data_IF_993474925936
#
_entry.id   IF_993474925936
#
_cell.length_a   1.000
_cell.length_b   1.000
_cell.length_c   1.000
_cell.angle_alpha   90.00
_cell.angle_beta   90.00
_cell.angle_gamma   90.00
#
_symmetry.space_group_name_H-M   'P 1'
#
loop_
_entity.id
_entity.type
_entity.pdbx_description
1 polymer ?
#
# COMPACT_ATOMS: atom_id res chain seq x y z
N UNK A 1 3.81 -5.55 0.98
CA UNK A 1 1.99 -5.75 1.31
C UNK A 1 1.54 -6.20 1.98
N UNK A 2 1.47 -7.17 2.25
CA UNK A 2 1.05 -7.99 3.55
C UNK A 2 1.20 -7.73 4.92
N UNK A 3 2.46 -7.63 5.22
CA UNK A 3 2.78 -6.92 6.89
C UNK A 3 2.30 -5.29 7.24
N UNK A 4 1.52 -4.42 6.01
CA UNK A 4 1.76 -3.13 6.06
C UNK A 4 3.75 -2.40 6.50
N UNK A 5 4.73 -2.91 6.43
CA UNK A 5 5.83 -2.77 7.03
C UNK A 5 5.86 -1.10 6.25
N UNK A 6 6.73 -0.20 6.73
CA UNK A 6 7.50 0.83 6.11
C UNK A 6 9.37 0.01 6.18
N UNK A 7 9.59 -0.41 5.11
CA UNK A 7 10.80 -0.41 5.02
C UNK A 7 11.97 0.76 5.15
N UNK A 8 12.99 0.86 5.81
CA UNK A 8 14.33 1.67 5.91
C UNK A 8 14.66 1.82 4.16
N UNK A 9 13.82 1.80 3.26
CA UNK A 9 14.61 2.15 1.90
C UNK A 9 15.78 3.25 1.39
N UNK A 10 15.46 4.22 2.15
CA UNK A 10 16.72 4.86 2.11
C UNK A 10 18.51 4.44 2.18
N UNK A 11 18.05 3.39 3.72
CA UNK A 11 19.39 2.98 4.39
C UNK A 11 19.75 1.77 3.03
N UNK A 12 18.90 1.08 2.67
CA UNK A 12 19.04 -0.29 1.84
C UNK A 12 19.59 0.36 0.39
N UNK A 13 18.80 1.57 -0.40
CA UNK A 13 19.44 1.90 -1.61
C UNK A 13 20.79 2.57 -1.48
N UNK A 14 21.28 3.21 -0.36
CA UNK A 14 22.70 3.79 0.03
C UNK A 14 23.54 2.52 -0.02
N UNK A 15 23.16 1.33 0.64
CA UNK A 15 24.03 0.27 0.73
C UNK A 15 24.27 -0.31 -0.73
N UNK A 16 23.11 -0.31 -1.17
CA UNK A 16 23.15 -0.80 -2.72
C UNK A 16 24.01 -0.55 -3.55
N UNK A 17 23.60 1.31 -4.10
CA UNK A 17 24.55 2.25 -4.36
C UNK A 17 26.40 2.00 -4.70
N UNK A 18 26.50 1.98 -3.07
CA UNK A 18 28.17 1.75 -2.71
C UNK A 18 28.75 0.82 -3.70
N UNK A 19 27.24 -0.31 -3.96
CA UNK A 19 28.61 -1.73 -4.31
C UNK A 19 28.19 -1.61 -6.00
N UNK A 20 27.77 -0.68 -6.68
CA UNK A 20 27.49 -0.19 -8.25
C UNK A 20 26.08 -0.97 -8.39
N UNK A 21 24.98 -1.30 -7.23
CA UNK A 21 23.69 -1.66 -7.74
C UNK A 21 22.71 -0.64 -8.03
N UNK A 22 22.12 -0.67 -8.78
CA UNK A 22 20.77 -0.07 -9.02
C UNK A 22 19.60 -0.80 -8.32
N UNK A 23 18.71 -0.12 -8.14
CA UNK A 23 17.58 -0.19 -7.47
C UNK A 23 16.44 0.11 -8.15
N UNK A 24 15.54 -0.61 -8.02
CA UNK A 24 13.73 -0.78 -8.92
C UNK A 24 13.09 -0.89 -7.08
N UNK A 25 12.55 0.16 -6.47
CA UNK A 25 12.02 0.75 -5.66
C UNK A 25 10.72 -0.04 -6.24
N UNK A 26 9.83 -0.72 -5.41
CA UNK A 26 8.55 -0.85 -5.88
C UNK A 26 7.80 0.00 -3.88
N UNK A 27 7.44 1.16 -4.25
CA UNK A 27 6.77 1.99 -3.16
C UNK A 27 5.32 2.35 -3.69
N UNK A 28 4.21 0.69 -3.96
CA UNK A 28 2.96 1.03 -4.05
C UNK A 28 2.66 1.71 -3.42
N UNK A 29 2.33 1.64 -2.09
CA UNK A 29 1.61 2.13 -0.95
C UNK A 29 2.23 3.10 -0.30
N UNK A 30 3.33 3.66 -0.73
CA UNK A 30 3.82 4.91 -0.38
C UNK A 30 3.42 6.42 -0.55
N UNK A 31 3.35 6.58 -2.43
CA UNK A 31 2.45 7.98 -2.80
C UNK A 31 1.54 8.24 -1.48
N UNK A 32 1.08 9.81 -1.10
CA UNK A 32 -0.04 10.34 0.22
C UNK A 32 0.13 9.37 1.55
N UNK A 33 0.56 8.37 1.74
CA UNK A 33 0.89 7.80 2.83
C UNK A 33 1.87 8.27 3.58
N UNK A 34 3.26 8.17 2.59
CA UNK A 34 4.32 8.87 3.41
C UNK A 34 4.70 10.03 3.28
N UNK A 35 5.59 10.70 3.47
CA UNK A 35 6.59 12.19 3.06
C UNK A 35 7.73 11.76 2.57
N UNK A 36 7.11 11.81 1.15
CA UNK A 36 8.18 10.56 0.45
C UNK A 36 9.15 11.90 -0.26
N UNK A 37 10.91 11.95 -0.07
CA UNK A 37 11.62 12.61 -0.79
C UNK A 37 12.29 11.36 -1.84
N UNK A 38 12.13 11.34 -3.06
CA UNK A 38 12.45 10.63 -4.07
C UNK A 38 13.64 10.67 -3.92
N UNK A 39 14.54 11.97 -4.28
CA UNK A 39 16.04 12.41 -4.56
C UNK A 39 16.36 12.06 -3.87
N UNK A 40 16.19 12.01 -2.50
CA UNK A 40 17.11 11.69 -0.94
C UNK A 40 17.19 9.99 -1.13
N UNK A 41 16.13 9.21 -1.25
CA UNK A 41 15.94 8.04 -1.81
C UNK A 41 17.29 7.50 -2.62
N UNK A 42 16.87 8.50 -3.73
CA UNK A 42 18.42 7.95 -4.52
C UNK A 42 18.13 7.07 -5.44
N UNK A 43 16.80 6.27 -5.39
CA UNK A 43 17.06 5.02 -6.17
C UNK A 43 17.14 5.36 -7.43
N UNK A 44 17.69 4.04 -8.29
CA UNK A 44 17.92 4.43 -9.86
C UNK A 44 15.97 4.54 -11.08
N UNK A 45 15.65 3.65 -9.97
CA UNK A 45 14.13 3.35 -10.61
C UNK A 45 13.03 3.44 -8.81
N UNK A 46 11.79 4.21 -9.09
CA UNK A 46 10.54 4.50 -7.88
C UNK A 46 9.19 3.90 -8.75
N UNK A 47 8.70 3.83 -8.25
CA UNK A 47 7.56 3.26 -8.76
C UNK A 47 6.56 2.98 -7.56
N UNK A 48 5.36 3.94 -7.84
CA UNK A 48 4.03 4.13 -6.92
C UNK A 48 2.80 4.18 -7.70
N UNK A 49 1.70 3.42 -6.39
CA UNK A 49 0.07 3.90 -7.22
C UNK A 49 -0.56 5.15 -6.28
N UNK A 50 -1.12 5.60 -7.32
CA UNK A 50 -1.59 7.27 -6.86
C UNK A 50 -3.28 6.94 -6.86
N UNK A 51 -3.50 5.87 -7.09
CA UNK A 51 -5.04 5.24 -7.22
C UNK A 51 -5.34 4.75 -5.26
N UNK A 52 -4.14 4.65 -5.19
CA UNK A 52 -4.39 4.12 -3.82
C UNK A 52 -4.43 5.53 -2.39
N UNK A 53 -3.47 6.09 -1.98
CA UNK A 53 -3.98 7.20 -0.70
C UNK A 53 -4.33 8.23 -1.58
N UNK A 54 -3.76 8.22 -2.55
CA UNK A 54 -4.10 9.66 -3.36
C UNK A 54 -5.45 9.83 -4.08
N UNK A 55 -6.18 8.64 -3.68
CA UNK A 55 -7.31 8.43 -4.37
C UNK A 55 -7.79 9.05 -5.92
N UNK A 56 -6.25 8.98 -6.40
CA UNK A 56 -6.59 9.02 -8.17
C UNK A 56 -7.99 7.84 -8.23
N UNK A 57 -8.29 8.09 -9.80
CA UNK A 57 -8.84 6.55 -10.09
C UNK A 57 -7.83 5.70 -10.46
N UNK A 58 -8.80 4.73 -10.18
CA UNK A 58 -7.85 3.10 -10.70
C UNK A 58 -7.35 3.08 -11.97
N UNK A 59 -5.49 2.81 -12.10
CA UNK A 59 -5.09 3.04 -13.49
C UNK A 59 -4.03 4.16 -13.15
N UNK A 60 -3.96 4.99 -12.10
CA UNK A 60 -2.73 5.84 -12.02
C UNK A 60 -1.67 5.60 -11.10
N UNK A 61 -0.65 5.79 -11.60
CA UNK A 61 0.69 5.73 -10.98
C UNK A 61 1.77 6.26 -11.35
N UNK A 62 2.60 6.39 -10.79
CA UNK A 62 4.04 7.69 -10.84
C UNK A 62 4.80 6.47 -11.49
N UNK A 63 6.22 6.50 -12.22
CA UNK A 63 7.68 6.07 -11.59
C UNK A 63 8.34 7.02 -12.29
N UNK A 64 9.22 7.46 -11.53
CA UNK A 64 10.53 7.98 -10.92
C UNK A 64 11.45 7.28 -11.45
N UNK A 65 12.46 8.14 -12.11
CA UNK A 65 13.60 7.93 -12.80
C UNK A 65 14.76 8.62 -12.31
N UNK A 66 16.17 8.13 -11.75
CA UNK A 66 16.98 9.21 -11.75
C UNK A 66 17.56 9.44 -12.78
N UNK A 67 17.98 10.78 -13.19
CA UNK A 67 18.46 11.67 -14.22
C UNK A 67 19.66 10.91 -15.06
N UNK A 68 20.53 10.12 -13.90
CA UNK A 68 21.51 9.42 -15.50
C UNK A 68 20.87 8.03 -15.92
N UNK A 69 19.95 7.63 -15.36
CA UNK A 69 19.14 6.21 -15.89
C UNK A 69 18.25 6.87 -16.80
N UNK A 70 17.68 7.87 -17.31
CA UNK A 70 16.44 8.39 -18.07
C UNK A 70 16.65 7.94 -19.55
N UNK A 71 18.14 8.31 -20.08
CA UNK A 71 18.71 8.27 -21.41
C UNK A 71 18.23 6.71 -21.88
N UNK A 72 18.46 5.72 -21.27
CA UNK A 72 18.44 4.32 -21.75
C UNK A 72 17.12 3.67 -21.42
N UNK A 73 16.46 3.82 -20.52
CA UNK A 73 14.86 3.82 -20.37
C UNK A 73 13.49 3.87 -21.64
N UNK A 74 13.14 2.39 -22.16
CA UNK A 74 12.06 3.12 -22.83
C UNK A 74 10.51 2.25 -22.31
N UNK A 75 9.52 2.42 -22.17
CA UNK A 75 8.55 2.20 -21.94
C UNK A 75 8.52 0.45 -22.72
N UNK A 76 7.94 -0.43 -22.58
CA UNK A 76 7.78 -1.57 -22.87
C UNK A 76 6.91 -1.69 -24.01
N UNK A 77 5.72 -1.09 -24.17
CA UNK A 77 5.30 -0.91 -25.47
C UNK A 77 5.61 0.33 -26.28
N UNK A 78 6.16 0.33 -27.55
CA UNK A 78 6.98 1.10 -27.94
C UNK A 78 5.95 1.69 -28.93
N UNK A 79 5.81 3.12 -29.09
CA UNK A 79 4.72 3.95 -29.39
C UNK A 79 5.25 5.40 -30.43
N UNK A 80 4.53 6.01 -31.37
CA UNK A 80 4.93 6.69 -31.85
C UNK A 80 6.34 8.33 -31.20
N UNK A 81 6.29 8.10 -29.93
CA UNK A 81 7.15 8.87 -29.11
C UNK A 81 9.16 8.29 -29.32
N UNK A 82 8.79 7.23 -30.17
CA UNK A 82 10.51 6.78 -30.14
C UNK A 82 10.56 6.96 -30.91
N UNK A 83 9.97 7.69 -31.96
CA UNK A 83 10.87 7.86 -33.61
C UNK A 83 10.97 9.75 -33.80
N UNK A 84 10.45 10.45 -32.36
CA UNK A 84 11.01 11.83 -32.51
C UNK A 84 12.39 11.83 -32.72
N UNK A 85 12.92 11.59 -33.85
CA UNK A 85 14.59 11.93 -34.00
C UNK A 85 15.18 13.49 -34.30
N UNK A 86 14.45 14.36 -33.71
CA UNK A 86 15.37 15.62 -33.94
C UNK A 86 15.29 16.22 -32.46
N UNK A 87 16.58 16.50 -31.98
CA UNK A 87 16.87 17.37 -31.31
C UNK A 87 16.44 17.43 -29.95
N UNK A 88 15.66 16.49 -29.77
CA UNK A 88 14.65 16.80 -28.25
C UNK A 88 13.65 15.98 -27.74
N UNK A 89 14.06 14.45 -28.00
CA UNK A 89 13.21 13.22 -27.14
C UNK A 89 13.34 13.53 -25.54
N UNK A 90 12.05 13.42 -25.19
CA UNK A 90 11.85 13.64 -23.81
C UNK A 90 11.27 12.64 -23.23
N UNK A 91 11.45 11.64 -22.07
CA UNK A 91 11.39 10.40 -21.46
C UNK A 91 9.85 10.78 -21.31
N UNK A 92 9.17 11.79 -21.42
CA UNK A 92 7.74 12.27 -21.58
C UNK A 92 7.40 11.93 -22.57
N UNK A 93 7.91 11.82 -23.84
CA UNK A 93 7.13 11.79 -25.11
C UNK A 93 7.28 10.43 -25.76
N UNK A 94 8.00 9.44 -25.31
CA UNK A 94 8.07 8.13 -25.24
C UNK A 94 6.90 7.59 -24.51
N UNK A 95 6.61 7.94 -23.06
CA UNK A 95 6.00 7.47 -22.23
C UNK A 95 4.29 7.94 -22.56
N UNK A 96 3.96 9.35 -23.11
CA UNK A 96 2.98 10.08 -23.19
C UNK A 96 1.74 9.22 -23.93
N UNK A 97 2.01 8.28 -24.31
CA UNK A 97 1.21 7.98 -25.87
C UNK A 97 1.98 6.28 -26.22
N UNK A 98 1.85 5.13 -25.34
CA UNK A 98 2.15 3.93 -25.40
C UNK A 98 0.86 2.96 -25.80
N UNK A 99 0.06 3.44 -26.36
CA UNK A 99 -1.16 2.60 -27.25
C UNK A 99 -2.19 3.80 -26.97
N UNK A 100 -3.81 3.26 -27.18
CA UNK A 100 -4.74 3.75 -26.75
C UNK A 100 -5.27 3.38 -25.75
N UNK A 101 -5.00 3.62 -24.65
CA UNK A 101 -6.14 3.70 -23.36
C UNK A 101 -6.63 4.69 -22.94
N UNK A 102 -7.75 4.96 -21.84
CA UNK A 102 -8.23 5.79 -21.14
C UNK A 102 -6.99 6.82 -20.45
N UNK A 103 -7.14 7.63 -20.41
CA UNK A 103 -6.03 8.95 -19.86
C UNK A 103 -6.47 9.69 -18.48
N UNK A 104 -7.98 9.53 -18.28
CA UNK A 104 -8.45 9.78 -16.82
C UNK A 104 -7.97 9.59 -16.53
N UNK A 105 -8.03 8.17 -15.68
CA UNK A 105 -6.91 8.13 -13.99
C UNK A 105 -5.28 9.16 -14.02
N UNK A 106 -4.80 9.57 -15.13
CA UNK A 106 -3.98 10.31 -15.37
C UNK A 106 -3.94 11.77 -14.98
N UNK A 107 -5.30 12.16 -15.43
CA UNK A 107 -5.47 13.54 -15.65
C UNK A 107 -6.44 13.94 -14.45
N UNK A 108 -6.89 13.14 -13.67
CA UNK A 108 -7.65 13.62 -12.50
C UNK A 108 -6.19 13.65 -11.14
N UNK A 109 -4.71 12.79 -11.32
CA UNK A 109 -4.38 12.82 -10.32
C UNK A 109 -3.96 14.52 -9.67
N UNK A 110 -3.62 14.95 -9.90
CA UNK A 110 -3.58 16.88 -9.74
C UNK A 110 -4.88 17.01 -8.87
N UNK A 111 -6.00 16.95 -9.65
CA UNK A 111 -7.09 17.47 -8.42
C UNK A 111 -7.52 16.66 -7.15
N UNK A 112 -7.38 14.82 -7.34
CA UNK A 112 -7.33 14.44 -6.62
C UNK A 112 -6.04 14.78 -5.27
N UNK A 113 -5.37 15.15 -5.94
CA UNK A 113 -4.29 15.84 -4.92
C UNK A 113 -4.72 17.17 -3.86
N UNK A 114 -5.15 18.09 -4.83
CA UNK A 114 -5.27 19.22 -4.21
C UNK A 114 -6.90 18.97 -3.08
N UNK A 115 -7.84 17.96 -3.44
CA UNK A 115 -8.67 17.55 -3.09
C UNK A 115 -8.51 17.13 -1.59
N UNK A 116 -7.60 16.47 -1.79
CA UNK A 116 -7.19 15.56 -0.35
C UNK A 116 -6.61 16.43 0.51
N UNK A 117 -5.96 17.69 0.20
CA UNK A 117 -4.87 18.69 0.80
C UNK A 117 -5.85 19.51 1.34
N UNK A 118 -6.74 20.14 0.53
CA UNK A 118 -8.07 20.68 1.05
C UNK A 118 -9.16 20.39 1.80
N UNK A 119 -8.85 19.12 2.27
CA UNK A 119 -9.89 18.04 3.57
C UNK A 119 -9.91 18.25 4.92
N UNK A 120 -8.36 18.73 5.19
CA UNK A 120 -8.15 18.76 6.26
C UNK A 120 -7.08 20.38 6.52
N UNK A 121 -7.19 21.38 7.74
CA UNK A 121 -6.38 22.36 7.86
C UNK A 121 -4.90 22.19 7.23
N UNK A 122 -4.92 21.66 7.84
CA UNK A 122 -2.84 21.60 7.62
C UNK A 122 -2.49 20.46 6.95
N UNK A 123 -3.32 20.37 5.76
CA UNK A 123 -3.27 19.81 4.42
C UNK A 123 -2.49 18.32 4.90
N UNK A 124 -1.56 17.73 3.55
CA UNK A 124 -0.87 16.21 3.69
C UNK A 124 0.20 16.17 5.05
N UNK A 125 0.54 17.03 5.58
CA UNK A 125 0.91 16.60 6.69
C UNK A 125 0.13 16.56 7.94
N UNK A 126 -1.05 17.01 8.21
CA UNK A 126 -1.75 16.88 8.74
C UNK A 126 -2.93 15.30 8.12
N UNK A 127 -3.27 15.10 7.57
CA UNK A 127 -4.06 14.02 7.26
C UNK A 127 -3.12 12.52 7.27
N UNK A 128 -1.99 12.63 7.29
CA UNK A 128 -1.07 11.73 7.04
C UNK A 128 -1.27 11.23 8.36
N UNK A 129 -0.41 12.44 9.30
CA UNK A 129 -0.38 12.88 11.00
C UNK A 129 -1.91 11.81 11.61
N UNK A 130 -3.05 12.50 11.26
CA UNK A 130 -4.81 12.03 11.37
C UNK A 130 -4.61 10.22 10.88
N UNK A 131 -4.43 10.05 10.53
CA UNK A 131 -4.67 8.35 9.70
C UNK A 131 -3.77 7.49 10.31
N UNK A 132 -2.32 7.83 10.56
CA UNK A 132 -1.43 7.20 11.09
C UNK A 132 -1.81 6.98 12.59
N UNK A 133 -2.16 7.63 13.67
CA UNK A 133 -2.56 8.15 14.65
C UNK A 133 -3.85 7.19 14.76
N UNK A 134 -4.40 6.99 13.78
CA UNK A 134 -6.38 6.53 14.06
C UNK A 134 -5.70 4.29 13.80
N UNK A 135 -4.42 4.41 12.92
CA UNK A 135 -4.09 2.99 12.43
C UNK A 135 -3.47 2.06 13.56
N UNK A 136 -2.72 3.27 14.48
CA UNK A 136 -1.98 2.87 15.60
C UNK A 136 -3.17 2.50 16.86
N UNK A 137 -4.09 3.52 16.90
CA UNK A 137 -4.40 3.04 17.90
C UNK A 137 -5.97 2.08 17.46
N UNK A 138 -6.01 1.46 16.32
CA UNK A 138 -6.96 0.08 15.76
C UNK A 138 -6.17 -0.84 16.07
N UNK A 139 -4.55 -0.60 15.52
CA UNK A 139 -3.71 -2.01 15.76
C UNK A 139 -3.43 -2.28 17.62
N UNK A 140 -3.41 -1.27 18.39
CA UNK A 140 -3.55 -1.43 20.10
C UNK A 140 -4.87 -2.16 20.36
N UNK A 141 -5.65 -1.36 19.62
CA UNK A 141 -7.18 -2.30 20.23
C UNK A 141 -7.53 -3.87 19.89
N UNK A 142 -6.98 -4.20 18.63
CA UNK A 142 -7.08 -5.26 17.85
C UNK A 142 -5.72 -6.35 18.85
N UNK A 143 -5.15 -5.62 19.02
CA UNK A 143 -3.91 -6.62 19.61
C UNK A 143 -4.17 -6.61 21.26
N UNK A 144 -4.46 -5.89 22.06
CA UNK A 144 -5.54 -5.95 22.82
C UNK A 144 -6.52 -7.15 22.78
N UNK A 145 -7.53 -6.94 21.82
CA UNK A 145 -8.75 -7.95 21.86
C UNK A 145 -8.38 -9.74 21.33
N UNK A 146 -7.11 -9.84 20.61
CA UNK A 146 -6.63 -10.77 19.81
C UNK A 146 -5.81 -11.06 20.92
N UNK A 147 -5.20 -10.88 21.98
CA UNK A 147 -4.42 -10.96 22.71
C UNK A 147 -3.00 -11.40 22.37
N UNK A 148 -2.65 -10.06 21.06
CA UNK A 148 -1.37 -10.69 20.76
C UNK A 148 -0.37 -9.39 20.57
N UNK A 149 0.66 -9.60 20.33
CA UNK A 149 1.84 -8.51 20.44
C UNK A 149 1.86 -7.87 18.97
N UNK A 150 2.07 -6.53 18.86
CA UNK A 150 2.28 -5.88 17.93
C UNK A 150 3.47 -6.22 16.80
N UNK A 151 3.14 -6.90 15.75
CA UNK A 151 4.17 -7.31 14.93
C UNK A 151 5.64 -6.38 14.15
N UNK A 152 5.31 -4.95 14.90
CA UNK A 152 6.31 -4.08 13.98
C UNK A 152 6.16 -3.13 15.17
N UNK A 153 7.17 -2.40 15.41
CA UNK A 153 7.11 -0.92 16.18
C UNK A 153 6.29 -0.26 15.12
N UNK A 154 5.94 0.73 16.49
CA UNK A 154 4.92 1.80 15.64
C UNK A 154 6.22 3.21 14.72
N UNK A 155 7.15 2.99 14.51
CA UNK A 155 8.01 4.03 13.97
C UNK A 155 8.05 3.36 12.66
N UNK A 156 7.61 1.84 12.14
CA UNK A 156 7.48 1.32 10.95
C UNK A 156 6.63 1.02 10.45
N UNK A 157 5.60 1.82 10.87
CA UNK A 157 3.99 1.96 10.64
C UNK A 157 3.98 3.38 9.77
N UNK A 158 2.95 2.85 8.73
CA UNK A 158 2.65 4.36 7.91
C UNK A 158 0.93 4.39 8.36
N UNK A 159 -0.01 4.04 7.46
CA UNK A 159 -1.19 3.95 7.89
C UNK A 159 -2.43 2.97 7.45
N UNK A 160 -1.16 1.69 6.99
CA UNK A 160 -1.55 0.21 7.39
C UNK A 160 -0.58 -0.52 8.54
N UNK A 161 -1.60 -1.50 9.07
CA UNK A 161 -0.58 -1.95 10.46
C UNK A 161 -1.39 -3.82 9.93
N UNK A 162 -0.42 -4.82 10.49
CA UNK A 162 -0.92 -5.97 10.33
C UNK A 162 -0.56 -6.39 11.74
N UNK A 163 -1.70 -7.31 12.30
CA UNK A 163 -1.46 -8.37 13.55
C UNK A 163 -1.94 -9.85 13.41
N UNK A 164 -0.85 -10.58 13.90
CA UNK A 164 -1.32 -12.29 13.83
C UNK A 164 -3.02 -12.48 14.20
N UNK A 165 -3.40 -13.66 13.49
CA UNK A 165 -4.14 -14.33 14.01
C UNK A 165 -4.00 -15.81 13.91
N UNK A 166 -4.59 -16.15 14.84
CA UNK A 166 -4.56 -17.91 15.14
C UNK A 166 -4.64 -18.56 13.67
N UNK A 167 -3.58 -19.87 13.67
CA UNK A 167 -3.31 -20.19 12.32
C UNK A 167 -4.83 -20.94 12.05
N UNK A 168 -5.25 -20.65 10.06
CA UNK A 168 -6.13 -20.69 9.70
C UNK A 168 -6.46 -22.40 9.89
N UNK A 169 -8.13 -22.82 10.37
CA UNK A 169 -8.17 -23.87 10.32
C UNK A 169 -8.90 -24.57 8.55
N UNK A 170 -9.34 -23.61 7.67
CA UNK A 170 -9.68 -23.75 6.84
C UNK A 170 -8.42 -24.71 5.40
N UNK A 171 -8.90 -24.88 4.79
CA UNK A 171 -7.51 -25.21 3.69
C UNK A 171 -7.49 -24.34 2.77
N UNK A 172 -5.90 -23.87 2.57
CA UNK A 172 -5.32 -23.06 2.05
C UNK A 172 -5.53 -22.05 0.35
N UNK A 173 -6.19 -20.55 0.56
CA UNK A 173 -7.11 -20.05 -0.32
C UNK A 173 -6.16 -20.32 -1.88
N UNK A 174 -6.91 -20.71 -2.71
CA UNK A 174 -6.71 -20.43 -4.34
C UNK A 174 -6.76 -19.32 -4.97
N UNK A 175 -7.45 -18.69 -4.66
CA UNK A 175 -7.75 -17.42 -5.55
C UNK A 175 -6.06 -16.87 -4.86
N UNK A 176 -5.82 -16.19 -6.20
CA UNK A 176 -4.63 -14.55 -5.99
C UNK A 176 -4.84 -14.10 -5.06
N UNK A 177 -6.25 -13.66 -4.87
CA UNK A 177 -6.66 -12.76 -3.68
C UNK A 177 -7.35 -13.10 -2.69
N UNK A 178 -6.59 -13.74 -2.03
CA UNK A 178 -6.55 -14.64 -0.92
C UNK A 178 -7.86 -14.81 0.03
N UNK A 179 -8.75 -15.32 -0.90
CA UNK A 179 -10.31 -15.32 -0.26
C UNK A 179 -10.53 -16.64 0.83
N UNK A 180 -10.18 -15.71 2.09
CA UNK A 180 -9.94 -17.01 3.03
C UNK A 180 -11.40 -16.64 4.15
N UNK A 181 -11.32 -17.89 5.02
CA UNK A 181 -12.87 -18.10 5.27
C UNK A 181 -13.51 -16.85 6.65
N UNK A 182 -12.52 -16.41 6.94
CA UNK A 182 -12.93 -14.77 7.90
C UNK A 182 -12.98 -13.78 7.16
N UNK A 183 -12.57 -13.70 5.90
CA UNK A 183 -12.47 -12.53 5.02
C UNK A 183 -13.86 -12.26 4.70
N UNK A 184 -14.42 -13.52 3.98
CA UNK A 184 -15.87 -13.81 3.85
C UNK A 184 -16.74 -13.92 5.02
N UNK A 185 -16.79 -14.18 5.99
CA UNK A 185 -17.54 -14.23 6.94
C UNK A 185 -17.55 -12.64 7.57
N UNK A 186 -16.43 -11.76 7.80
CA UNK A 186 -16.58 -10.38 8.34
C UNK A 186 -17.28 -9.77 6.91
N UNK A 187 -17.14 -9.95 6.02
CA UNK A 187 -18.22 -9.18 5.11
C UNK A 187 -19.73 -9.50 5.03
N UNK A 188 -19.69 -11.00 5.06
CA UNK A 188 -21.42 -11.35 4.93
C UNK A 188 -22.07 -11.29 6.11
N UNK A 189 -21.85 -11.26 7.42
CA UNK A 189 -22.19 -11.11 8.09
C UNK A 189 -22.05 -9.57 9.06
N UNK A 190 -21.18 -9.16 8.60
CA UNK A 190 -20.71 -7.78 9.81
C UNK A 190 -20.70 -6.94 8.47
N UNK A 191 -20.34 -6.56 7.88
CA UNK A 191 -20.25 -6.04 6.30
C UNK A 191 -18.80 -5.31 6.54
N UNK A 192 -17.95 -6.06 7.29
CA UNK A 192 -16.67 -5.41 6.92
C UNK A 192 -15.47 -5.93 6.08
N UNK A 193 -15.42 -5.10 5.21
CA UNK A 193 -14.35 -5.40 4.32
C UNK A 193 -12.27 -5.07 4.97
N UNK A 194 -12.24 -6.38 4.81
CA UNK A 194 -10.78 -6.16 6.02
C UNK A 194 -9.72 -7.27 4.91
N UNK A 195 -8.95 -7.29 4.66
CA UNK A 195 -7.53 -8.63 4.08
C UNK A 195 -7.23 -9.44 5.25
N UNK A 196 -8.10 -10.64 5.29
CA UNK A 196 -6.98 -11.68 5.78
C UNK A 196 -6.23 -12.43 5.02
N UNK A 197 -5.18 -12.49 5.38
CA UNK A 197 -3.70 -12.75 4.29
C UNK A 197 -3.11 -13.98 4.90
N UNK A 198 -2.98 -15.00 4.31
CA UNK A 198 -1.92 -15.90 3.92
C UNK A 198 -0.29 -15.48 4.81
N UNK A 199 0.42 -15.37 5.82
CA UNK A 199 1.77 -15.25 5.82
C UNK A 199 2.45 -15.37 7.07
N UNK A 200 3.92 -16.12 6.90
CA UNK A 200 4.38 -16.10 5.36
C UNK A 200 4.12 -16.90 4.73
N UNK A 201 3.30 -17.89 5.60
CA UNK A 201 2.40 -19.10 4.44
C UNK A 201 1.71 -19.35 5.08
N UNK A 202 0.46 -20.44 4.65
CA UNK A 202 -0.42 -21.06 5.67
C UNK A 202 0.24 -22.10 6.08
N UNK A 203 -0.83 -22.59 7.26
CA UNK A 203 -2.24 -21.73 7.92
C UNK A 203 -1.52 -20.52 8.70
N UNK A 204 0.10 -19.83 9.02
CA UNK A 204 -0.28 -18.88 9.63
C UNK A 204 -0.90 -17.57 8.67
N UNK A 205 -1.87 -16.38 9.14
CA UNK A 205 -2.51 -15.89 8.50
C UNK A 205 -2.69 -14.70 9.48
N UNK A 206 -2.52 -13.59 8.77
CA UNK A 206 -2.55 -11.62 9.02
C UNK A 206 -4.00 -11.23 9.11
N UNK A 207 -4.57 -10.40 9.54
CA UNK A 207 -5.50 -9.57 9.67
C UNK A 207 -4.79 -7.59 9.34
N UNK A 208 -5.02 -7.49 8.30
CA UNK A 208 -3.87 -6.18 7.75
C UNK A 208 -5.07 -5.11 7.81
N UNK A 209 -5.13 -3.96 8.53
CA UNK A 209 -6.38 -2.69 8.85
C UNK A 209 -5.32 -1.51 8.06
N UNK A 210 -6.60 -1.15 7.49
CA UNK A 210 -6.49 0.32 6.83
C UNK A 210 -6.85 1.31 7.71
N UNK A 211 -6.49 2.77 7.69
CA UNK A 211 -7.03 3.89 8.11
C UNK A 211 -7.01 4.89 7.33
N UNK A 212 -7.95 5.82 7.10
CA UNK A 212 -8.08 7.07 5.99
C UNK A 212 -8.72 7.63 7.00
N UNK A 213 -9.56 9.16 5.91
CA UNK A 213 -10.27 10.08 6.67
C UNK A 213 -11.65 9.69 6.86
N UNK A 214 -11.87 8.60 5.96
CA UNK A 214 -13.50 8.30 6.38
C UNK A 214 -13.45 7.41 7.73
N UNK A 215 -12.39 6.65 7.89
CA UNK A 215 -12.88 5.84 9.29
C UNK A 215 -12.49 6.89 10.36
N UNK A 216 -13.28 5.77 11.30
CA UNK A 216 -13.39 6.18 12.99
C UNK A 216 -13.03 5.11 13.94
N UNK A 217 -12.34 5.25 15.15
CA UNK A 217 -12.17 4.34 16.15
C UNK A 217 -13.03 2.93 16.53
N UNK A 218 -14.49 3.48 16.43
CA UNK A 218 -15.36 2.58 16.09
C UNK A 218 -15.68 1.55 15.30
N UNK A 219 -15.17 1.53 14.11
CA UNK A 219 -15.13 0.96 13.19
C UNK A 219 -13.93 -0.57 13.67
N UNK A 220 -12.76 -0.25 14.16
CA UNK A 220 -11.74 -0.91 14.47
C UNK A 220 -12.72 -1.85 15.66
N UNK A 221 -13.23 -1.17 16.77
CA UNK A 221 -13.68 -1.82 18.05
C UNK A 221 -14.79 -2.63 17.07
N UNK A 222 -15.56 -2.40 16.17
CA UNK A 222 -16.45 -3.40 15.78
C UNK A 222 -16.14 -4.59 15.14
N UNK A 223 -15.15 -4.42 14.11
CA UNK A 223 -13.85 -5.38 13.64
C UNK A 223 -13.36 -6.48 14.74
N UNK A 224 -12.97 -5.87 15.80
CA UNK A 224 -11.94 -6.68 17.29
C UNK A 224 -13.50 -7.14 17.55
N UNK A 225 -14.56 -7.29 17.91
CA UNK A 225 -16.23 -8.03 18.42
C UNK A 225 -16.50 -8.63 17.50
N UNK A 226 -16.53 -8.55 16.17
CA UNK A 226 -16.48 -9.25 14.97
C UNK A 226 -15.59 -10.59 15.10
N UNK A 227 -14.27 -10.47 15.15
CA UNK A 227 -13.28 -11.41 14.97
C UNK A 227 -13.38 -12.10 16.15
N UNK A 228 -13.31 -11.51 17.20
CA UNK A 228 -13.18 -12.62 18.69
C UNK A 228 -14.78 -13.59 18.31
N UNK A 229 -15.84 -13.01 17.61
CA UNK A 229 -17.24 -14.10 17.61
C UNK A 229 -16.63 -14.92 16.40
N UNK A 230 -16.34 -14.72 15.61
CA UNK A 230 -15.81 -15.55 14.33
C UNK A 230 -14.64 -16.73 14.63
N UNK A 231 -13.55 -16.23 15.98
CA UNK A 231 -12.52 -17.19 16.13
C UNK A 231 -12.85 -18.22 17.36
N UNK A 232 -13.76 -17.73 17.96
CA UNK A 232 -14.49 -18.57 18.96
C UNK A 232 -15.37 -19.25 18.36
N UNK A 233 -16.24 -19.26 17.08
CA UNK A 233 -16.78 -20.45 16.44
C UNK A 233 -15.56 -21.21 15.48
N UNK A 234 -14.55 -21.27 15.63
CA UNK A 234 -13.65 -21.81 14.84
C UNK A 234 -13.19 -22.98 15.57
N UNK A 235 -13.30 -24.47 15.11
CA UNK A 235 -13.30 -25.56 16.00
C UNK A 235 -11.50 -25.61 16.30
N UNK A 236 -11.31 -25.76 17.43
CA UNK A 236 -9.87 -25.87 17.90
C UNK A 236 -9.50 -27.01 17.67
N UNK A 237 -8.01 -26.22 16.55
CA UNK A 237 -7.52 -27.59 16.21
C UNK A 237 -7.06 -28.79 17.31
N UNK A 238 -7.23 -29.78 17.24
CA UNK A 238 -7.00 -31.11 17.95
C UNK A 238 -5.30 -30.86 18.72
N UNK A 239 -5.03 -30.50 19.67
CA UNK A 239 -3.68 -30.47 20.36
C UNK A 239 -2.95 -32.36 19.94
#
# INVERSE_FOLDING_TARGET
>A
SPTGIVLPIAEIVAALAERGVDTLVDGAHAPGMLDLDLAAIGAAYYTGNLHKWVCAPKGAALLHIRRDRQRALHPAVISHGYSLRHGGRSLHDEFAWTGTDDPTPWLCVATAIDALEAMVPGGWPELRRRCRELVLAGRDLLAEALGVAAPAPASMIGTLAALDLPPSVAPPPTSPLYVERLHCELFDRFRIEVPIIPWPRHPSRLVRISAFLYNELAEYERLAAALRELLAEEPRAAS
#
